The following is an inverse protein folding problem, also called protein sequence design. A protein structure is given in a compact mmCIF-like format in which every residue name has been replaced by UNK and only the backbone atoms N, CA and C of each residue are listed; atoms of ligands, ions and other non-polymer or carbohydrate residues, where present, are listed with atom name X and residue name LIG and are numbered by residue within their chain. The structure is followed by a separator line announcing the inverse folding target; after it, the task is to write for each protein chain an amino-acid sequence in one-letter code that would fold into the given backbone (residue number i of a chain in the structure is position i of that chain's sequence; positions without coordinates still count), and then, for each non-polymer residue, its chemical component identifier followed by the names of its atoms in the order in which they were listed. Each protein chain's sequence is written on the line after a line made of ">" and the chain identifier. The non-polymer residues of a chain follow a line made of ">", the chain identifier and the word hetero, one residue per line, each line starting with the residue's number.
data_IF_321166098360
#
_entry.id   IF_321166098360
#
_cell.length_a   1.000
_cell.length_b   1.000
_cell.length_c   1.000
_cell.angle_alpha   90.00
_cell.angle_beta   90.00
_cell.angle_gamma   90.00
#
_symmetry.space_group_name_H-M   'P 1'
#
loop_
_entity.id
_entity.type
_entity.pdbx_description
1 polymer ?
#
# COMPACT_ATOMS: atom_id res chain seq x y z
N UNK A 1 -12.48 7.20 5.24
CA UNK A 1 -11.46 7.20 5.59
C UNK A 1 -11.53 5.97 6.78
N UNK A 2 -10.80 4.21 6.99
CA UNK A 2 -10.90 3.14 7.44
C UNK A 2 -9.64 3.32 8.72
N UNK A 3 -8.68 3.89 8.14
CA UNK A 3 -8.02 4.47 9.50
C UNK A 3 -7.33 6.11 9.88
N UNK A 4 -7.42 6.27 10.69
CA UNK A 4 -7.02 7.38 11.87
C UNK A 4 -5.21 7.19 11.95
N UNK A 5 -4.66 8.64 12.01
CA UNK A 5 -3.27 8.43 12.87
C UNK A 5 -3.85 9.35 14.52
N UNK A 6 -2.67 8.30 15.51
CA UNK A 6 -3.34 8.92 17.14
C UNK A 6 -2.33 10.09 17.28
N UNK A 7 -1.87 10.71 18.20
CA UNK A 7 -1.11 11.21 18.72
C UNK A 7 0.23 11.28 18.41
N UNK A 8 0.40 9.89 19.17
CA UNK A 8 1.83 9.41 18.97
C UNK A 8 2.13 8.92 17.37
N UNK A 9 1.34 9.18 16.05
CA UNK A 9 1.64 8.74 14.75
C UNK A 9 1.98 6.78 14.16
N UNK A 10 0.32 6.82 15.47
CA UNK A 10 0.19 5.29 15.03
C UNK A 10 -1.00 5.15 14.70
N UNK A 11 -1.14 4.21 13.41
CA UNK A 11 -2.61 3.78 12.56
C UNK A 11 -3.44 2.98 13.01
N UNK A 12 -4.61 3.83 13.25
CA UNK A 12 -5.82 2.43 14.13
C UNK A 12 -6.84 2.01 12.92
N UNK A 13 -7.61 1.33 12.84
CA UNK A 13 -8.61 1.10 12.07
C UNK A 13 -9.51 0.87 12.57
N UNK A 14 -10.44 1.63 12.18
CA UNK A 14 -11.88 1.80 12.75
C UNK A 14 -12.76 0.52 14.08
N UNK A 15 -12.45 -0.66 13.24
CA UNK A 15 -12.73 -2.10 13.64
C UNK A 15 -11.79 -2.11 15.04
N UNK A 16 -10.25 -2.15 15.07
CA UNK A 16 -9.81 -1.73 16.32
C UNK A 16 -10.36 -0.74 16.88
N UNK A 17 -10.64 0.75 16.71
CA UNK A 17 -10.90 1.60 17.68
C UNK A 17 -12.30 1.42 18.04
N UNK A 18 -13.84 0.80 17.29
CA UNK A 18 -14.81 -0.02 17.78
C UNK A 18 -14.80 -0.96 18.66
N UNK A 19 -13.76 -1.81 18.81
CA UNK A 19 -13.41 -2.85 19.73
C UNK A 19 -12.71 -2.20 20.97
N UNK A 20 -12.34 -1.33 21.17
CA UNK A 20 -11.44 -0.75 22.23
C UNK A 20 -11.94 -0.39 23.72
N UNK A 21 -12.01 -0.56 24.74
CA UNK A 21 -12.33 -0.28 25.53
C UNK A 21 -11.97 1.77 25.75
N UNK A 22 -11.06 1.80 25.67
CA UNK A 22 -10.32 3.19 25.54
C UNK A 22 -10.19 3.33 24.13
N UNK A 23 -11.31 4.22 23.28
CA UNK A 23 -10.98 4.57 22.66
C UNK A 23 -9.57 6.20 22.34
N UNK A 24 -8.97 6.20 21.85
CA UNK A 24 -7.92 7.17 21.24
C UNK A 24 -8.89 8.80 21.05
N UNK A 25 -8.55 9.43 21.92
CA UNK A 25 -9.20 10.96 21.48
C UNK A 25 -8.49 12.03 20.30
N UNK A 26 -7.24 11.96 20.34
CA UNK A 26 -6.58 12.70 19.44
C UNK A 26 -6.53 12.22 17.85
N UNK A 27 -7.40 12.03 17.39
CA UNK A 27 -6.94 11.77 15.94
C UNK A 27 -7.23 12.55 14.86
N UNK A 28 -6.27 11.86 13.91
CA UNK A 28 -6.05 12.88 12.72
C UNK A 28 -5.95 12.11 11.53
N UNK A 29 -5.83 12.69 10.45
CA UNK A 29 -5.97 12.23 8.84
C UNK A 29 -4.73 12.00 8.37
N UNK A 30 -4.43 10.39 8.13
CA UNK A 30 -3.54 10.01 7.85
C UNK A 30 -2.51 9.87 6.72
N UNK A 31 -3.72 11.09 5.80
CA UNK A 31 -3.19 11.33 4.17
C UNK A 31 -1.74 12.35 3.94
N UNK A 32 -1.90 12.51 2.78
CA UNK A 32 -0.34 13.57 2.41
C UNK A 32 -1.01 14.44 0.87
N UNK A 33 -0.77 15.14 0.66
CA UNK A 33 -0.07 16.08 -0.42
C UNK A 33 0.50 15.35 -1.82
N UNK A 34 0.54 15.99 -2.68
CA UNK A 34 1.52 14.95 -3.82
C UNK A 34 3.16 15.33 -3.82
N UNK A 35 3.20 16.72 -3.11
CA UNK A 35 4.56 16.99 -2.56
C UNK A 35 5.25 16.26 -1.36
N UNK A 36 4.17 15.32 -0.62
CA UNK A 36 4.82 14.50 0.48
C UNK A 36 4.12 14.87 1.85
N UNK A 37 4.12 16.47 2.19
CA UNK A 37 3.51 17.04 3.40
C UNK A 37 2.13 16.26 3.86
N UNK A 38 2.16 16.14 5.48
CA UNK A 38 1.41 15.08 6.02
C UNK A 38 -0.56 16.25 6.02
N UNK A 39 -1.18 15.73 5.86
CA UNK A 39 -2.47 16.24 5.99
C UNK A 39 -2.95 16.56 7.61
N UNK A 40 -2.80 15.85 8.34
CA UNK A 40 -2.90 15.92 10.24
C UNK A 40 -4.05 16.65 10.50
N UNK A 41 -5.18 16.59 9.18
CA UNK A 41 -6.63 17.07 9.71
C UNK A 41 -7.41 16.48 10.72
N UNK A 42 -8.12 17.39 11.65
CA UNK A 42 -8.87 16.60 12.92
C UNK A 42 -9.74 15.26 12.35
N UNK A 43 -9.36 13.88 12.84
CA UNK A 43 -10.47 12.90 12.60
C UNK A 43 -11.08 12.81 13.75
N UNK A 44 -12.52 11.75 13.98
CA UNK A 44 -13.39 11.50 14.39
C UNK A 44 -13.72 9.89 13.90
N UNK A 45 -14.33 9.35 14.46
CA UNK A 45 -14.89 8.34 14.60
C UNK A 45 -16.66 8.49 14.11
N UNK A 46 -17.22 7.86 13.31
CA UNK A 46 -18.44 8.05 12.65
C UNK A 46 -19.38 6.72 12.73
N UNK A 47 -20.73 6.72 12.62
CA UNK A 47 -21.32 5.44 12.42
C UNK A 47 -20.88 4.08 13.51
N UNK A 48 -20.29 4.36 14.43
CA UNK A 48 -20.46 3.32 15.07
C UNK A 48 -21.20 2.06 15.55
N UNK A 49 -22.63 2.88 15.82
CA UNK A 49 -23.49 1.66 16.12
C UNK A 49 -25.00 1.97 14.87
N UNK A 50 -24.36 2.54 14.15
CA UNK A 50 -25.40 2.72 12.59
C UNK A 50 -25.45 1.33 12.35
N UNK A 51 -26.87 1.05 11.89
CA UNK A 51 -27.48 -0.06 11.49
C UNK A 51 -27.21 -0.13 10.06
N UNK A 52 -27.05 0.77 9.66
CA UNK A 52 -27.36 1.28 7.88
C UNK A 52 -25.85 1.92 7.21
N UNK A 53 -24.64 2.02 8.05
CA UNK A 53 -23.58 3.01 7.64
C UNK A 53 -22.81 2.08 8.34
N UNK A 54 -21.64 1.43 7.93
CA UNK A 54 -20.43 0.74 8.63
C UNK A 54 -19.65 1.94 9.48
N UNK A 55 -19.25 1.47 10.71
CA UNK A 55 -18.23 2.72 10.96
C UNK A 55 -17.25 3.13 10.25
N UNK A 56 -16.85 3.97 10.42
CA UNK A 56 -15.72 4.55 9.68
C UNK A 56 -15.06 6.22 10.35
N UNK A 57 -13.96 6.46 9.93
CA UNK A 57 -12.91 8.09 10.28
C UNK A 57 -13.54 8.80 9.50
N UNK A 58 -14.44 10.22 9.54
CA UNK A 58 -14.40 11.16 9.08
C UNK A 58 -13.22 12.26 9.78
N UNK A 59 -12.74 12.96 8.65
CA UNK A 59 -12.15 13.98 9.01
C UNK A 59 -13.08 15.65 8.15
N UNK A 60 -12.49 16.59 8.99
CA UNK A 60 -12.83 18.08 8.42
C UNK A 60 -11.56 18.39 7.79
N UNK A 61 -11.50 19.65 6.81
CA UNK A 61 -10.18 20.57 6.43
C UNK A 61 -8.76 19.60 6.31
N UNK A 62 -9.11 18.63 5.20
CA UNK A 62 -8.06 17.91 4.01
C UNK A 62 -7.30 19.30 4.14
N UNK A 63 -6.02 19.42 3.48
CA UNK A 63 -5.00 19.83 2.86
C UNK A 63 -5.13 19.54 1.60
N UNK A 64 -4.98 20.36 -0.07
CA UNK A 64 -5.54 20.17 -1.06
C UNK A 64 -4.94 19.04 -1.82
N UNK A 65 -5.69 18.18 -2.43
CA UNK A 65 -4.95 16.91 -2.96
C UNK A 65 -4.63 16.00 -1.96
N UNK A 66 -4.42 16.04 -0.86
CA UNK A 66 -4.81 14.73 0.45
C UNK A 66 -5.31 14.02 -0.04
N UNK A 67 -4.63 12.62 -0.30
CA UNK A 67 -4.99 10.93 -0.97
C UNK A 67 -6.22 10.79 0.06
N UNK A 68 -6.30 11.13 1.53
CA UNK A 68 -7.46 10.43 2.19
C UNK A 68 -8.93 11.07 1.58
N UNK A 69 -8.33 12.39 1.43
CA UNK A 69 -9.97 13.43 1.12
C UNK A 69 -10.46 13.10 -0.24
N UNK A 70 -9.52 13.31 -1.13
CA UNK A 70 -9.80 12.78 -2.63
C UNK A 70 -10.79 11.19 -2.63
N UNK A 71 -10.19 10.49 -1.97
CA UNK A 71 -10.50 9.24 -1.79
C UNK A 71 -12.15 9.25 -1.36
N UNK A 72 -12.39 10.52 -0.23
CA UNK A 72 -13.74 10.43 0.46
C UNK A 72 -15.05 11.37 -0.58
N UNK A 73 -14.25 11.80 -1.22
CA UNK A 73 -14.81 12.69 -2.51
C UNK A 73 -15.65 11.95 -3.45
N UNK A 74 -14.51 10.97 -3.85
CA UNK A 74 -14.67 9.66 -4.92
C UNK A 74 -15.79 8.64 -4.77
N UNK A 75 -15.82 8.73 -3.35
CA UNK A 75 -17.32 7.57 -3.03
C UNK A 75 -18.49 7.80 -3.30
N UNK A 76 -18.76 7.59 -4.63
CA UNK A 76 -20.24 7.20 -5.01
C UNK A 76 -21.38 7.31 -3.73
N UNK A 77 -22.40 8.16 -3.76
CA UNK A 77 -23.60 7.95 -3.39
C UNK A 77 -23.93 6.38 -3.70
N UNK A 78 -24.18 5.41 -2.67
CA UNK A 78 -24.29 4.16 -3.04
C UNK A 78 -25.74 4.00 -4.19
N UNK A 79 -25.66 3.17 -5.18
CA UNK A 79 -26.47 3.05 -6.63
C UNK A 79 -28.08 1.88 -6.33
N UNK A 80 -28.88 1.95 -7.02
CA UNK A 80 -30.30 1.47 -6.72
C UNK A 80 -30.31 -0.07 -6.89
N UNK A 81 -29.57 -0.64 -6.00
CA UNK A 81 -30.03 -2.55 -5.77
C UNK A 81 -31.04 -3.31 -5.08
N UNK A 82 -30.95 -2.28 -4.10
CA UNK A 82 -31.84 -2.63 -2.80
C UNK A 82 -31.43 -3.19 -1.53
N UNK A 83 -30.02 -3.01 -2.02
CA UNK A 83 -29.25 -3.18 -0.86
C UNK A 83 -28.90 -2.21 0.23
N UNK A 84 -29.08 -2.09 1.27
CA UNK A 84 -29.54 -1.38 2.22
C UNK A 84 -28.15 -1.23 3.24
N UNK A 85 -27.10 -2.28 3.18
CA UNK A 85 -26.18 -1.87 3.42
C UNK A 85 -24.68 -0.96 2.17
N UNK A 86 -24.64 0.08 2.83
CA UNK A 86 -22.75 0.66 2.18
C UNK A 86 -22.02 -0.14 1.89
N UNK A 87 -21.30 -1.00 0.81
CA UNK A 87 -20.38 -1.36 0.94
C UNK A 87 -19.08 -1.11 1.15
N UNK A 88 -18.13 -0.80 1.80
CA UNK A 88 -17.43 0.15 1.81
C UNK A 88 -15.84 -1.00 1.84
N UNK A 89 -15.01 -0.13 1.05
CA UNK A 89 -13.71 -0.97 0.31
C UNK A 89 -12.43 -1.27 1.45
N UNK A 90 -12.55 -2.52 1.75
CA UNK A 90 -11.00 -3.06 1.61
C UNK A 90 -9.97 -2.33 1.47
N UNK A 91 -9.15 -1.97 2.01
CA UNK A 91 -7.95 -1.50 1.23
C UNK A 91 -6.53 -2.53 1.55
N UNK A 92 -6.98 -3.77 1.48
CA UNK A 92 -6.10 -5.06 2.27
C UNK A 92 -4.85 -4.84 3.59
N UNK A 93 -4.40 -5.48 4.06
CA UNK A 93 -3.66 -5.60 5.38
C UNK A 93 -2.22 -4.34 5.11
N UNK A 94 -2.39 -3.68 6.42
CA UNK A 94 -1.48 -2.66 6.94
C UNK A 94 0.02 -3.45 6.50
N UNK A 95 0.80 -2.95 5.94
CA UNK A 95 2.27 -3.63 6.12
C UNK A 95 3.15 -2.11 6.30
N UNK A 96 4.53 -2.50 7.05
CA UNK A 96 5.41 -1.66 7.45
C UNK A 96 6.33 -1.30 6.54
N UNK A 97 6.78 -0.32 5.98
CA UNK A 97 7.48 0.60 5.60
C UNK A 97 8.71 1.69 6.40
N UNK A 98 10.01 1.06 6.18
CA UNK A 98 11.38 1.68 6.89
C UNK A 98 11.97 2.35 6.04
N UNK A 99 11.91 3.63 6.48
CA UNK A 99 12.67 4.53 5.73
C UNK A 99 13.91 4.46 6.09
N UNK A 100 15.50 3.91 5.41
CA UNK A 100 16.53 4.14 6.30
C UNK A 100 16.92 5.60 6.35
N UNK A 101 17.68 5.64 7.54
CA UNK A 101 18.04 7.21 7.12
C UNK A 101 18.94 7.26 6.26
N UNK A 102 18.65 8.95 5.83
CA UNK A 102 19.44 9.08 4.89
C UNK A 102 21.19 9.35 5.38
N UNK A 103 21.70 8.43 4.11
CA UNK A 103 23.41 8.34 4.87
C UNK A 103 23.76 10.13 4.02
N UNK A 104 24.61 10.99 4.65
CA UNK A 104 25.12 12.31 4.21
C UNK A 104 25.80 12.20 3.04
N UNK A 105 25.44 12.80 1.90
CA UNK A 105 26.15 12.49 0.58
C UNK A 105 27.54 13.25 1.49
N UNK A 106 28.69 12.84 0.24
CA UNK A 106 29.61 13.05 0.99
C UNK A 106 29.40 14.53 -0.60
N UNK A 107 28.85 15.98 -0.17
CA UNK A 107 29.49 16.97 -0.78
C UNK A 107 31.26 16.85 -0.61
N UNK A 108 31.69 16.30 -1.88
CA UNK A 108 33.07 16.84 -2.57
C UNK A 108 33.16 18.48 -2.76
N UNK A 109 33.37 19.23 -1.88
CA UNK A 109 33.32 20.36 -2.37
C UNK A 109 34.38 21.11 -2.28
N UNK A 110 35.19 20.92 -3.92
CA UNK A 110 36.34 21.16 -4.90
C UNK A 110 36.69 22.85 -4.00
N UNK A 111 38.12 23.16 -3.63
CA UNK A 111 38.10 24.28 -3.13
C UNK A 111 38.61 24.97 -4.48
N UNK A 112 37.99 26.06 -5.07
CA UNK A 112 38.28 27.12 -5.71
C UNK A 112 38.89 28.24 -4.89
N UNK A 113 40.31 28.12 -4.65
CA UNK A 113 41.22 28.64 -4.47
C UNK A 113 41.44 29.90 -5.52
N UNK A 114 41.50 31.26 -4.70
CA UNK A 114 41.90 32.13 -5.17
C UNK A 114 42.01 33.22 -3.94
N UNK A 115 42.66 33.36 -3.58
CA UNK A 115 43.52 34.68 -3.01
C UNK A 115 44.01 35.95 -3.22
N UNK A 116 43.38 37.15 -2.89
CA UNK A 116 44.84 38.10 -2.37
C UNK A 116 44.19 39.22 -1.54
N UNK A 117 44.71 39.01 -0.32
CA UNK A 117 44.93 40.41 0.16
C UNK A 117 43.48 40.92 1.26
N UNK A 118 42.65 41.65 2.45
CA UNK A 118 44.59 41.73 3.78
C UNK A 118 43.67 42.25 5.02
N UNK A 119 43.51 41.35 6.09
CA UNK A 119 43.24 41.74 7.41
C UNK A 119 42.36 41.27 8.22
N UNK A 120 43.60 40.60 9.21
CA UNK A 120 43.38 40.53 10.56
C UNK A 120 42.88 39.82 11.12
N UNK A 121 42.86 38.92 12.38
CA UNK A 121 43.03 37.78 12.77
C UNK A 121 41.80 36.75 13.38
N UNK A 122 41.84 35.57 13.45
CA UNK A 122 40.96 34.31 14.12
C UNK A 122 39.42 34.58 14.51
N UNK A 123 38.73 33.74 14.10
CA UNK A 123 37.50 33.33 14.44
C UNK A 123 37.78 31.65 13.80
N UNK A 124 38.25 30.82 14.69
CA UNK A 124 38.56 29.57 14.95
C UNK A 124 37.29 28.93 14.60
N UNK A 125 36.41 29.10 13.55
CA UNK A 125 35.00 28.52 13.23
C UNK A 125 35.31 26.94 14.10
N UNK A 126 34.82 26.23 14.95
CA UNK A 126 34.76 25.35 15.65
C UNK A 126 33.66 24.66 15.14
N UNK A 127 34.19 23.81 14.21
CA UNK A 127 32.97 22.78 13.53
C UNK A 127 32.06 21.92 14.47
N UNK A 128 31.15 22.38 14.79
CA UNK A 128 30.17 21.50 15.47
C UNK A 128 29.44 20.53 15.14
N UNK A 129 29.74 19.50 14.67
CA UNK A 129 28.69 18.67 14.01
C UNK A 129 27.06 19.13 14.15
N UNK A 130 26.95 19.34 12.90
CA UNK A 130 25.34 19.76 12.60
C UNK A 130 25.31 18.39 11.63
N UNK A 131 25.09 17.15 12.80
CA UNK A 131 24.55 15.37 12.33
C UNK A 131 22.91 15.90 13.13
N UNK A 132 22.33 16.43 12.06
CA UNK A 132 20.65 16.06 12.09
C UNK A 132 20.97 14.41 11.88
N UNK A 133 21.30 13.02 12.10
CA UNK A 133 20.87 11.82 11.99
C UNK A 133 19.02 12.08 12.25
N UNK A 134 18.77 11.68 10.86
CA UNK A 134 17.15 11.47 10.69
C UNK A 134 17.14 10.25 10.85
N UNK A 135 16.70 9.70 12.33
CA UNK A 135 16.22 8.86 12.65
C UNK A 135 15.28 7.87 11.44
N UNK A 136 15.36 6.13 11.50
CA UNK A 136 14.50 5.70 10.83
C UNK A 136 13.48 6.04 10.98
N UNK A 137 12.58 6.16 10.28
CA UNK A 137 11.04 6.27 10.36
C UNK A 137 10.52 5.14 10.24
N UNK A 138 9.58 4.58 10.37
CA UNK A 138 8.92 3.22 10.30
C UNK A 138 7.53 4.02 10.16
N UNK A 139 6.84 3.24 9.43
CA UNK A 139 5.48 4.02 8.67
C UNK A 139 4.81 2.59 8.35
N UNK A 140 3.48 2.77 9.16
CA UNK A 140 2.64 1.63 8.71
C UNK A 140 1.39 1.78 7.49
N UNK A 141 1.18 1.09 6.50
CA UNK A 141 0.77 1.50 5.33
C UNK A 141 -0.02 0.71 4.53
N UNK A 142 -1.38 1.06 4.27
CA UNK A 142 -2.59 -0.52 3.53
C UNK A 142 -2.20 -0.61 2.42
N UNK A 143 -1.99 -2.17 1.92
CA UNK A 143 -1.97 -2.53 1.09
C UNK A 143 -2.48 -1.26 -0.28
N UNK A 144 -3.82 -1.21 -0.23
CA UNK A 144 -4.09 -0.26 -1.46
C UNK A 144 -3.39 0.52 -1.51
N UNK A 145 -2.57 1.51 -0.54
CA UNK A 145 -1.94 2.39 -0.65
C UNK A 145 -0.28 2.24 -1.07
N UNK A 146 0.16 1.21 -1.07
CA UNK A 146 1.46 0.66 -1.08
C UNK A 146 1.16 0.67 -3.05
N UNK A 147 0.01 0.11 -3.36
CA UNK A 147 -0.42 0.04 -4.60
C UNK A 147 -0.35 1.22 -4.99
N UNK A 148 -0.93 2.50 -4.79
CA UNK A 148 -0.89 3.67 -5.56
C UNK A 148 0.50 4.01 -6.06
N UNK A 149 1.04 4.29 -4.50
CA UNK A 149 2.73 4.38 -4.48
C UNK A 149 3.73 3.73 -5.54
N UNK A 150 3.34 2.25 -5.92
CA UNK A 150 4.34 1.58 -7.07
C UNK A 150 3.31 1.92 -8.39
N UNK A 151 2.13 2.18 -8.84
CA UNK A 151 1.71 3.01 -9.78
C UNK A 151 2.42 4.27 -10.31
N UNK A 152 2.50 4.53 -9.31
CA UNK A 152 2.53 6.58 -8.96
C UNK A 152 4.25 6.11 -9.35
N UNK A 153 4.95 5.45 -9.14
CA UNK A 153 6.68 5.41 -8.87
C UNK A 153 7.34 6.10 -7.82
N UNK A 154 6.29 6.14 -6.88
CA UNK A 154 7.07 7.36 -5.44
C UNK A 154 6.92 6.49 -4.24
N UNK A 155 7.65 4.97 -4.47
CA UNK A 155 8.03 4.08 -3.50
C UNK A 155 9.77 4.20 -3.56
N UNK A 156 10.64 4.56 -2.81
CA UNK A 156 12.15 4.08 -2.64
C UNK A 156 12.32 2.77 -2.99
N UNK A 157 12.95 2.45 -3.99
CA UNK A 157 13.64 0.76 -3.95
C UNK A 157 14.39 0.50 -3.24
N UNK A 158 14.99 1.11 -2.00
CA UNK A 158 15.95 0.53 -0.92
C UNK A 158 14.84 1.26 0.09
N UNK A 159 13.73 0.95 0.45
CA UNK A 159 12.88 1.43 1.19
C UNK A 159 12.59 -0.17 1.79
N UNK A 160 12.91 -0.35 3.36
CA UNK A 160 13.00 -1.57 3.54
C UNK A 160 11.06 -1.75 4.04
N UNK A 161 10.59 -2.92 3.07
CA UNK A 161 9.01 -3.41 3.51
C UNK A 161 8.93 -4.82 4.14
N UNK A 162 8.35 -4.66 5.30
CA UNK A 162 7.76 -5.82 5.84
C UNK A 162 6.11 -6.35 5.62
N UNK A 163 6.22 -7.55 5.49
CA UNK A 163 5.07 -8.44 5.49
C UNK A 163 4.55 -8.86 6.40
N UNK A 164 3.48 -9.38 6.61
CA UNK A 164 2.50 -9.71 7.87
C UNK A 164 2.85 -11.11 8.61
N UNK A 165 3.75 -12.09 7.24
CA UNK A 165 4.90 -13.28 7.96
C UNK A 165 6.04 -12.75 8.31
N UNK A 166 6.59 -11.34 8.88
CA UNK A 166 7.46 -10.48 9.24
C UNK A 166 9.09 -10.50 8.19
N UNK A 167 8.42 -11.55 7.25
CA UNK A 167 9.51 -11.28 5.89
C UNK A 167 10.03 -9.52 5.82
N UNK A 168 11.15 -9.17 5.90
CA UNK A 168 11.29 -8.12 5.40
C UNK A 168 12.73 -7.69 4.65
N UNK A 169 12.28 -6.69 3.43
CA UNK A 169 13.79 -6.55 2.72
C UNK A 169 13.88 -5.60 1.69
N UNK A 170 14.43 -4.84 0.50
CA UNK A 170 13.89 -3.88 0.12
C UNK A 170 12.98 -3.57 -0.83
N UNK A 171 11.64 -2.90 -1.05
CA UNK A 171 10.62 -2.70 -1.89
C UNK A 171 11.01 -3.17 -3.08
N UNK A 172 11.86 -3.40 -3.75
CA UNK A 172 12.74 -3.45 -4.90
C UNK A 172 12.40 -5.38 -5.10
N UNK A 173 12.54 -5.87 -3.94
CA UNK A 173 12.69 -7.45 -3.38
C UNK A 173 11.46 -7.98 -3.57
N UNK A 174 10.51 -7.38 -2.88
CA UNK A 174 9.28 -7.62 -2.29
C UNK A 174 8.16 -7.01 -2.56
N UNK A 175 8.16 -6.20 -3.67
CA UNK A 175 7.16 -5.56 -4.63
C UNK A 175 7.30 -5.79 -5.86
N UNK A 176 6.79 -6.26 -6.16
CA UNK A 176 7.02 -7.16 -7.52
C UNK A 176 5.95 -7.12 -9.08
N UNK A 177 6.20 -6.59 -9.81
CA UNK A 177 5.04 -7.08 -11.18
C UNK A 177 4.80 -8.04 -11.33
N UNK A 178 3.80 -8.85 -11.18
CA UNK A 178 3.20 -10.22 -11.37
C UNK A 178 3.78 -10.45 -12.96
N UNK A 179 3.59 -9.15 -14.13
CA UNK A 179 4.07 -9.59 -15.05
C UNK A 179 5.35 -9.87 -15.69
N UNK A 180 6.70 -9.39 -14.45
CA UNK A 180 7.58 -9.87 -14.52
C UNK A 180 7.89 -11.53 -14.22
N UNK A 181 7.29 -12.36 -14.01
CA UNK A 181 7.85 -13.81 -12.72
C UNK A 181 7.83 -14.58 -13.82
N UNK A 182 8.98 -15.58 -13.66
CA UNK A 182 9.30 -16.42 -14.40
C UNK A 182 9.28 -17.60 -13.66
N UNK A 183 9.26 -19.11 -14.09
CA UNK A 183 9.42 -20.57 -13.15
C UNK A 183 10.46 -20.50 -12.00
N UNK A 184 11.86 -19.38 -12.58
CA UNK A 184 12.77 -19.57 -11.72
C UNK A 184 12.37 -18.80 -10.23
N UNK A 185 11.30 -18.13 -10.28
CA UNK A 185 10.52 -17.47 -9.06
C UNK A 185 9.86 -18.38 -8.25
N UNK A 186 9.68 -20.20 -8.49
CA UNK A 186 8.87 -20.51 -7.91
C UNK A 186 8.92 -20.71 -6.34
N UNK A 187 8.01 -20.29 -5.32
CA UNK A 187 7.90 -20.43 -3.88
C UNK A 187 8.62 -19.01 -3.48
N UNK A 188 8.68 -17.96 -4.68
CA UNK A 188 8.43 -16.74 -3.88
C UNK A 188 7.74 -16.15 -2.97
N UNK A 189 7.82 -15.63 -2.16
CA UNK A 189 6.68 -14.72 -1.29
C UNK A 189 7.26 -13.60 -1.49
N UNK A 190 6.07 -12.52 -1.40
CA UNK A 190 6.16 -11.19 -2.06
C UNK A 190 4.60 -10.48 -2.07
N UNK A 191 4.85 -9.32 -1.69
CA UNK A 191 3.41 -8.27 -2.55
C UNK A 191 3.82 -8.34 -4.48
N UNK A 192 2.64 -8.95 -5.02
CA UNK A 192 2.80 -8.89 -6.57
C UNK A 192 1.56 -7.93 -6.98
N UNK A 193 1.88 -7.44 -7.97
CA UNK A 193 0.75 -6.19 -8.78
C UNK A 193 0.38 -6.64 -10.27
N UNK A 194 -0.20 -5.59 -10.74
CA UNK A 194 -0.77 -6.16 -11.92
C UNK A 194 -1.81 -5.58 -12.29
N UNK A 195 -2.22 -5.31 -13.58
CA UNK A 195 -3.48 -4.66 -14.14
C UNK A 195 -4.17 -6.11 -14.86
N UNK A 196 -5.54 -6.47 -14.09
CA UNK A 196 -6.51 -7.41 -14.51
C UNK A 196 -6.90 -7.29 -15.90
N UNK A 197 -7.19 -8.26 -17.20
CA UNK A 197 -7.45 -8.52 -18.63
C UNK A 197 -8.41 -9.44 -18.73
N UNK A 198 -8.70 -10.14 -17.78
CA UNK A 198 -9.73 -11.10 -17.33
C UNK A 198 -10.22 -11.72 -16.38
N UNK A 199 -10.95 -12.91 -16.15
CA UNK A 199 -11.11 -13.49 -14.61
C UNK A 199 -11.64 -14.95 -15.33
N UNK A 200 -11.14 -15.98 -15.05
CA UNK A 200 -11.58 -17.10 -15.31
C UNK A 200 -11.72 -17.78 -13.86
N UNK A 201 -13.02 -19.24 -13.88
CA UNK A 201 -13.06 -19.87 -13.26
C UNK A 201 -12.54 -21.46 -13.24
N UNK A 202 -11.77 -21.84 -12.60
CA UNK A 202 -11.35 -23.33 -12.47
C UNK A 202 -12.51 -24.12 -12.11
N UNK A 203 -13.51 -24.91 -12.92
CA UNK A 203 -14.49 -25.63 -12.68
C UNK A 203 -13.79 -26.69 -11.51
N UNK A 204 -12.61 -27.46 -11.80
CA UNK A 204 -12.57 -28.59 -11.24
C UNK A 204 -12.56 -28.01 -10.09
N UNK A 205 -11.19 -27.29 -9.59
CA UNK A 205 -10.97 -26.72 -7.95
C UNK A 205 -12.10 -25.67 -7.61
N UNK A 206 -13.05 -25.08 -8.28
CA UNK A 206 -13.29 -23.73 -8.19
C UNK A 206 -12.82 -22.51 -7.52
N UNK A 207 -11.64 -22.52 -8.42
CA UNK A 207 -11.12 -21.92 -7.85
C UNK A 207 -11.01 -20.48 -8.86
N UNK A 208 -10.67 -18.73 -8.52
CA UNK A 208 -10.99 -18.06 -9.39
C UNK A 208 -9.77 -17.85 -10.27
N UNK A 209 -9.45 -17.68 -11.19
CA UNK A 209 -8.23 -16.77 -11.34
C UNK A 209 -8.10 -15.32 -12.21
N UNK A 210 -7.66 -14.54 -11.65
CA UNK A 210 -7.38 -13.00 -12.17
C UNK A 210 -6.02 -12.80 -13.36
N UNK A 211 -6.68 -13.05 -14.60
CA UNK A 211 -5.12 -13.07 -15.42
C UNK A 211 -4.79 -11.75 -15.56
N UNK A 212 -3.54 -11.42 -15.47
CA UNK A 212 -2.87 -9.94 -15.51
C UNK A 212 -2.55 -9.78 -17.32
N UNK A 213 -2.16 -8.25 -17.21
CA UNK A 213 -1.96 -8.07 -18.46
C UNK A 213 -0.55 -8.59 -18.84
N UNK A 214 0.12 -8.82 -19.80
CA UNK A 214 1.30 -9.91 -19.83
C UNK A 214 2.02 -8.60 -20.52
N UNK A 215 3.51 -8.61 -20.04
CA UNK A 215 4.33 -7.68 -20.96
C UNK A 215 4.58 -7.75 -22.42
N UNK A 216 4.67 -6.63 -22.87
CA UNK A 216 5.14 -6.92 -24.65
C UNK A 216 5.89 -8.18 -24.87
N UNK A 217 5.71 -9.00 -25.46
CA UNK A 217 6.41 -9.88 -26.01
C UNK A 217 6.49 -11.32 -24.97
N UNK A 218 5.47 -10.94 -24.03
CA UNK A 218 5.50 -12.60 -23.29
C UNK A 218 3.44 -12.93 -23.37
N UNK A 219 3.74 -14.36 -23.71
CA UNK A 219 2.11 -14.96 -23.75
C UNK A 219 1.69 -14.96 -22.58
N UNK A 220 0.22 -14.89 -22.55
CA UNK A 220 -0.47 -14.70 -21.29
C UNK A 220 -0.58 -15.87 -20.49
N UNK A 221 -0.11 -17.27 -20.94
CA UNK A 221 -0.13 -18.25 -20.24
C UNK A 221 2.15 -18.42 -19.65
N UNK A 222 2.07 -17.08 -19.92
CA UNK A 222 3.89 -17.20 -19.17
C UNK A 222 3.33 -16.33 -18.07
N UNK A 223 1.78 -15.88 -18.13
CA UNK A 223 2.37 -14.71 -16.93
C UNK A 223 1.51 -14.75 -16.04
N UNK A 224 1.73 -14.43 -14.46
CA UNK A 224 0.86 -15.13 -13.63
C UNK A 224 -0.31 -14.30 -13.45
N UNK A 225 -0.89 -15.66 -12.99
CA UNK A 225 -2.78 -14.78 -12.25
C UNK A 225 -2.39 -14.83 -10.83
N UNK A 226 -3.61 -14.50 -10.62
CA UNK A 226 -3.72 -14.43 -9.14
C UNK A 226 -4.89 -15.25 -8.89
N UNK A 227 -5.03 -16.59 -7.83
CA UNK A 227 -5.02 -17.36 -7.86
C UNK A 227 -6.34 -17.00 -6.56
N UNK A 228 -7.19 -17.68 -6.65
CA UNK A 228 -8.39 -17.19 -5.06
C UNK A 228 -9.23 -18.39 -4.76
N UNK A 229 -9.36 -18.70 -4.15
CA UNK A 229 -9.61 -20.72 -4.07
C UNK A 229 -11.34 -20.48 -3.60
N UNK A 230 -11.75 -21.50 -3.81
CA UNK A 230 -13.20 -21.55 -3.50
C UNK A 230 -13.75 -21.40 -1.58
N UNK A 231 -12.64 -21.93 -0.97
CA UNK A 231 -12.71 -21.36 0.40
C UNK A 231 -12.66 -19.56 0.82
N UNK A 232 -11.70 -18.97 -0.02
CA UNK A 232 -11.24 -17.84 0.15
C UNK A 232 -12.32 -17.03 -0.62
N UNK A 233 -12.99 -17.42 -1.60
CA UNK A 233 -13.39 -16.17 -2.34
C UNK A 233 -14.84 -15.57 -1.88
N UNK A 234 -15.97 -16.08 -1.43
CA UNK A 234 -16.75 -15.89 -0.34
C UNK A 234 -16.30 -14.33 1.14
N UNK A 235 -14.96 -14.53 1.29
CA UNK A 235 -14.53 -13.46 1.95
C UNK A 235 -14.08 -12.38 1.53
N UNK A 236 -12.92 -13.23 0.26
CA UNK A 236 -12.30 -12.00 -0.44
C UNK A 236 -13.51 -11.38 -0.80
N UNK A 237 -14.53 -11.82 -1.36
CA UNK A 237 -16.20 -10.84 -1.68
C UNK A 237 -16.53 -9.94 -1.03
N UNK A 238 -16.29 -10.39 0.16
CA UNK A 238 -16.94 -9.71 1.20
C UNK A 238 -15.82 -8.31 1.81
N UNK A 239 -15.08 -8.23 1.43
CA UNK A 239 -13.72 -7.50 1.63
C UNK A 239 -13.66 -6.54 0.43
N UNK A 240 -14.24 -6.87 -0.81
CA UNK A 240 -13.69 -6.17 -1.89
C UNK A 240 -15.24 -5.26 -1.82
N UNK A 241 -15.29 -3.83 -2.33
CA UNK A 241 -16.34 -3.04 -3.16
C UNK A 241 -16.67 -3.42 -3.96
N UNK A 242 -15.96 -4.35 -4.91
CA UNK A 242 -16.65 -4.46 -6.35
C UNK A 242 -16.54 -6.12 -6.35
N UNK A 243 -16.97 -6.86 -7.30
CA UNK A 243 -17.59 -8.32 -7.40
C UNK A 243 -15.91 -8.36 -8.05
N UNK A 244 -15.83 -9.67 -7.85
CA UNK A 244 -14.64 -10.32 -7.99
C UNK A 244 -14.23 -10.38 -9.46
N UNK A 245 -15.03 -10.38 -10.36
CA UNK A 245 -15.28 -10.08 -11.79
C UNK A 245 -15.35 -9.08 -12.37
N UNK A 246 -15.51 -7.88 -11.40
CA UNK A 246 -15.80 -6.29 -11.40
C UNK A 246 -14.20 -5.46 -12.15
N UNK A 247 -13.03 -6.62 -11.22
CA UNK A 247 -11.94 -6.28 -11.28
C UNK A 247 -11.07 -5.96 -12.42
N UNK A 248 -11.86 -6.05 -13.53
CA UNK A 248 -11.27 -6.21 -15.09
C UNK A 248 -10.96 -5.05 -15.14
N UNK A 249 -10.19 -4.53 -15.71
CA UNK A 249 -9.09 -3.28 -16.44
C UNK A 249 -8.46 -2.67 -15.04
N UNK A 250 -8.69 -3.12 -13.67
CA UNK A 250 -8.41 -2.94 -12.52
C UNK A 250 -6.42 -2.99 -12.42
N UNK A 251 -5.78 -2.23 -11.28
CA UNK A 251 -4.60 -2.92 -11.19
C UNK A 251 -5.29 -3.52 -9.81
N UNK A 252 -4.63 -4.52 -9.24
CA UNK A 252 -4.58 -5.36 -8.43
C UNK A 252 -3.23 -5.33 -7.62
N UNK A 253 -3.14 -5.72 -6.53
CA UNK A 253 -1.93 -6.35 -5.56
C UNK A 253 -2.21 -7.16 -4.77
N UNK A 254 -1.71 -8.29 -4.04
CA UNK A 254 -1.82 -9.36 -3.49
C UNK A 254 -0.79 -9.56 -2.59
N UNK A 255 -0.84 -10.52 -1.52
CA UNK A 255 0.39 -10.88 -0.73
C UNK A 255 0.49 -12.08 -0.80
N UNK A 256 1.11 -13.04 -1.24
CA UNK A 256 1.14 -14.26 -1.27
C UNK A 256 2.81 -15.11 -1.74
N UNK A 257 2.40 -16.45 -2.29
CA UNK A 257 3.22 -16.81 -3.31
C UNK A 257 3.20 -17.43 -4.22
N UNK A 258 4.40 -17.41 -5.24
CA UNK A 258 4.36 -17.66 -6.48
C UNK A 258 4.30 -19.20 -6.30
N UNK A 259 3.53 -19.91 -7.30
CA UNK A 259 3.66 -21.31 -7.52
C UNK A 259 3.53 -21.71 -8.95
N UNK A 260 4.04 -22.17 -9.60
CA UNK A 260 4.55 -23.08 -10.99
C UNK A 260 3.08 -24.74 -10.79
N UNK A 261 2.47 -24.43 -11.52
CA UNK A 261 1.29 -25.64 -12.30
C UNK A 261 2.34 -27.00 -12.46
N UNK A 262 2.56 -28.08 -11.45
CA UNK A 262 3.12 -28.93 -12.47
C UNK A 262 2.49 -29.47 -13.57
N UNK A 263 1.62 -29.12 -13.92
CA UNK A 263 0.70 -29.97 -15.04
C UNK A 263 0.72 -29.21 -16.35
N UNK A 264 0.70 -27.90 -16.03
CA UNK A 264 0.56 -27.06 -17.07
C UNK A 264 1.67 -26.29 -17.67
N UNK A 265 2.50 -26.19 -16.34
CA UNK A 265 3.54 -25.13 -16.20
C UNK A 265 3.62 -23.59 -16.22
N UNK A 266 1.61 -23.59 -15.90
CA UNK A 266 1.39 -22.19 -15.70
C UNK A 266 1.61 -21.87 -14.07
N UNK A 267 2.35 -20.35 -14.23
CA UNK A 267 1.91 -19.28 -13.19
C UNK A 267 1.19 -19.12 -12.33
N UNK A 268 0.60 -19.19 -11.12
CA UNK A 268 -0.12 -18.80 -10.73
C UNK A 268 0.74 -18.43 -8.64
N UNK A 269 -0.25 -16.77 -8.29
CA UNK A 269 0.11 -16.56 -7.34
C UNK A 269 -0.99 -17.05 -6.15
N UNK A 270 -0.84 -17.87 -4.88
CA UNK A 270 -1.70 -18.23 -3.30
C UNK A 270 -1.93 -16.70 -2.91
N UNK A 271 -2.93 -16.40 -2.67
CA UNK A 271 -3.22 -15.62 -1.41
C UNK A 271 -2.46 -16.39 -0.14
N UNK A 272 -2.00 -15.29 0.77
CA UNK A 272 -1.85 -16.00 2.32
C UNK A 272 -3.16 -15.74 2.32
N UNK A 273 -4.22 -15.13 2.48
CA UNK A 273 -5.17 -15.13 3.49
C UNK A 273 -6.19 -14.14 2.60
N UNK A 274 -7.58 -14.35 3.24
CA UNK A 274 -8.65 -13.50 2.20
C UNK A 274 -8.63 -11.69 2.47
N UNK A 275 -7.92 -11.53 3.11
CA UNK A 275 -7.52 -9.87 3.40
C UNK A 275 -6.19 -9.47 2.50
N UNK A 276 -5.71 -10.48 2.12
CA UNK A 276 -4.42 -10.27 1.34
C UNK A 276 -4.82 -9.61 0.07
N UNK A 277 -5.39 -9.05 -0.59
CA UNK A 277 -6.07 -8.47 -2.08
C UNK A 277 -6.12 -7.08 -1.39
N UNK A 278 -5.93 -5.75 -2.43
CA UNK A 278 -6.54 -4.68 -2.49
C UNK A 278 -6.01 -4.36 -4.09
N UNK A 279 -7.79 -3.67 -4.82
CA UNK A 279 -7.09 -3.07 -5.74
C UNK A 279 -7.38 -1.50 -6.16
N UNK A 280 -6.80 -0.89 -7.39
CA UNK A 280 -7.09 0.15 -7.58
C UNK A 280 -7.30 0.48 -8.93
N UNK A 281 -8.15 1.47 -9.68
CA UNK A 281 -8.44 1.77 -11.25
C UNK A 281 -7.15 2.30 -12.26
#
# INVERSE_FOLDING_TARGET
>A
MRYAATSGGELISIEKYAASPNTPQALTCPGQAPDGRPCRATAWAKALNSPYVRPHFAAKEHITDCDEGEAAVRARKGHRDGSTTTRTRHEGPTLLLITPSSTPGKDTRTPTTRTKASGRPMATAITGPASRRSAPTARKVPLALLLARALSGRLDPETTLALPDKTRGPVSRLLIPANTLTKDHDGLHACFYGRVTDYAENTATRSVFLNLKPRPGTSRRNTAGFMIREDQAPSVQDNLDASIGDLVDHHVIVIGALRVSANRGSLYIVLDDTDSIAYQR
#
